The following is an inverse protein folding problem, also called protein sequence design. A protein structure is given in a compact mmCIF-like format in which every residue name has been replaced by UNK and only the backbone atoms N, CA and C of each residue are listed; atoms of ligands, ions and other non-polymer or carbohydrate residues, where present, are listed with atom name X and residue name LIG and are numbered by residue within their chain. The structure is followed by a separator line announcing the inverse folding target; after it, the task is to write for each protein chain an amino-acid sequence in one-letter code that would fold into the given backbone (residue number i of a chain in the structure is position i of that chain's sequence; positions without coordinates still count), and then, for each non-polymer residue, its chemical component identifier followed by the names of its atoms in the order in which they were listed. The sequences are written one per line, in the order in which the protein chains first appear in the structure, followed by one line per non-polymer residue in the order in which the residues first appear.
data_IF_088562650325
#
_entry.id   IF_088562650325
#
_cell.length_a   1.000
_cell.length_b   1.000
_cell.length_c   1.000
_cell.angle_alpha   90.00
_cell.angle_beta   90.00
_cell.angle_gamma   90.00
#
_symmetry.space_group_name_H-M   'P 1'
#
loop_
_entity.id
_entity.type
_entity.pdbx_description
1 polymer ?
#
# COMPACT_ATOMS: atom_id res chain seq x y z
N UNK A 1 4.62 -49.79 -6.21
CA UNK A 1 3.59 -49.16 -5.30
C UNK A 1 4.82 -48.39 -4.64
N UNK A 2 6.43 -48.53 -4.72
CA UNK A 2 7.03 -47.24 -4.51
C UNK A 2 7.14 -46.17 -5.21
N UNK A 3 7.11 -45.82 -6.26
CA UNK A 3 6.91 -44.97 -7.63
C UNK A 3 5.41 -44.01 -7.44
N UNK A 4 4.37 -44.80 -6.59
CA UNK A 4 3.29 -43.71 -6.56
C UNK A 4 3.28 -43.16 -5.06
N UNK A 5 4.04 -43.51 -4.17
CA UNK A 5 4.40 -42.61 -2.97
C UNK A 5 4.95 -41.66 -3.32
N UNK A 6 6.27 -41.72 -3.67
CA UNK A 6 7.05 -40.84 -3.98
C UNK A 6 6.28 -39.62 -4.73
N UNK A 7 5.35 -39.84 -6.08
CA UNK A 7 4.74 -38.58 -6.87
C UNK A 7 3.53 -38.10 -5.75
N UNK A 8 3.03 -38.89 -4.97
CA UNK A 8 1.66 -38.69 -3.55
C UNK A 8 2.66 -37.64 -2.26
N UNK A 9 4.54 -37.71 -2.12
CA UNK A 9 4.63 -37.02 -1.56
C UNK A 9 5.37 -35.55 -1.98
N UNK A 10 6.02 -36.08 -3.35
CA UNK A 10 6.36 -34.64 -4.17
C UNK A 10 4.54 -33.45 -4.33
N UNK A 11 4.21 -34.35 -4.27
CA UNK A 11 2.53 -33.68 -5.09
C UNK A 11 1.82 -32.96 -3.52
N UNK A 12 1.98 -33.46 -2.14
CA UNK A 12 1.56 -33.05 -0.95
C UNK A 12 2.47 -31.89 -0.47
N UNK A 13 4.20 -31.81 -1.17
CA UNK A 13 5.04 -30.91 -0.89
C UNK A 13 4.92 -29.71 -1.76
N UNK A 14 3.54 -29.47 -2.96
CA UNK A 14 3.71 -28.50 -3.54
C UNK A 14 2.10 -28.05 -2.99
N UNK A 15 1.17 -28.83 -2.48
CA UNK A 15 0.42 -27.93 -2.22
C UNK A 15 0.61 -26.88 -0.60
N UNK A 16 1.38 -27.86 0.03
CA UNK A 16 2.33 -26.95 1.51
C UNK A 16 2.81 -25.83 0.99
N UNK A 17 3.48 -25.14 0.26
CA UNK A 17 4.38 -24.06 -0.84
C UNK A 17 3.80 -22.62 -1.06
N UNK A 18 2.38 -22.35 -0.83
CA UNK A 18 1.83 -21.21 -1.08
C UNK A 18 1.16 -20.62 0.27
N UNK A 19 1.16 -20.77 1.34
CA UNK A 19 1.24 -20.37 3.01
C UNK A 19 2.55 -19.69 3.41
N UNK A 20 2.41 -18.47 3.67
CA UNK A 20 3.52 -17.79 3.86
C UNK A 20 4.10 -18.24 4.63
N UNK A 21 5.21 -18.35 5.40
CA UNK A 21 5.63 -19.26 6.40
C UNK A 21 5.90 -17.83 7.82
N UNK A 22 5.34 -18.72 8.66
CA UNK A 22 5.33 -17.78 10.08
C UNK A 22 6.85 -16.92 9.92
N UNK A 23 6.73 -15.73 10.35
CA UNK A 23 7.92 -14.89 10.92
C UNK A 23 8.79 -15.90 11.92
N UNK A 24 10.09 -15.57 11.57
CA UNK A 24 11.12 -15.50 12.89
C UNK A 24 11.33 -14.72 13.86
N UNK A 25 11.19 -14.15 15.39
CA UNK A 25 11.71 -14.12 15.84
C UNK A 25 12.38 -12.82 15.37
N UNK A 26 13.67 -12.70 14.96
CA UNK A 26 14.62 -11.72 14.36
C UNK A 26 13.84 -11.16 13.07
N UNK A 27 12.93 -11.49 12.59
CA UNK A 27 11.98 -10.78 11.35
C UNK A 27 11.15 -9.86 11.89
N UNK A 28 10.67 -10.53 13.21
CA UNK A 28 9.51 -9.55 13.56
C UNK A 28 10.17 -8.73 14.47
N UNK A 29 11.25 -8.58 15.38
CA UNK A 29 12.20 -7.67 15.97
C UNK A 29 12.50 -7.13 14.38
N UNK A 30 12.69 -7.15 13.38
CA UNK A 30 13.12 -6.02 12.42
C UNK A 30 12.37 -5.41 11.48
N UNK A 31 11.18 -6.09 11.53
CA UNK A 31 9.65 -5.58 10.46
C UNK A 31 9.23 -4.66 11.79
N UNK A 32 8.98 -4.81 13.11
CA UNK A 32 8.69 -4.03 14.25
C UNK A 32 9.79 -2.76 14.81
N UNK A 33 10.63 -2.39 14.49
CA UNK A 33 12.09 -1.73 14.31
C UNK A 33 10.78 -1.01 12.94
N UNK A 34 11.46 -1.01 12.17
CA UNK A 34 10.47 0.17 10.68
C UNK A 34 9.62 -0.03 10.90
N UNK A 35 8.22 -0.63 11.51
CA UNK A 35 6.94 -0.08 11.63
C UNK A 35 7.03 1.01 12.56
N UNK A 36 8.02 0.97 13.84
CA UNK A 36 8.09 1.99 14.89
C UNK A 36 9.14 3.14 13.84
N UNK A 37 9.42 3.30 13.46
CA UNK A 37 10.04 4.40 12.58
C UNK A 37 8.92 4.89 11.56
N UNK A 38 8.43 4.21 10.67
CA UNK A 38 7.38 4.56 9.91
C UNK A 38 6.47 5.53 10.22
N UNK A 39 5.68 4.92 11.82
CA UNK A 39 4.93 5.42 12.77
C UNK A 39 5.09 6.83 12.93
N UNK A 40 6.51 7.00 13.80
CA UNK A 40 7.22 8.16 13.76
C UNK A 40 7.52 9.04 13.11
N UNK A 41 7.52 8.93 11.68
CA UNK A 41 7.32 9.97 10.86
C UNK A 41 6.26 10.35 10.28
N UNK A 42 5.32 9.48 9.92
CA UNK A 42 4.09 9.09 9.57
C UNK A 42 2.94 9.50 9.78
N UNK A 43 2.82 9.58 11.38
CA UNK A 43 1.65 9.97 11.97
C UNK A 43 2.16 10.98 12.67
N UNK A 44 3.58 11.41 12.62
CA UNK A 44 3.97 12.96 13.73
C UNK A 44 4.38 14.01 12.68
N UNK A 45 4.23 13.55 11.16
CA UNK A 45 4.74 14.14 10.11
C UNK A 45 3.52 14.38 9.76
N UNK A 46 2.96 15.81 9.45
CA UNK A 46 1.64 15.94 8.72
C UNK A 46 1.54 17.00 7.77
N UNK A 47 1.05 17.05 6.55
CA UNK A 47 1.40 18.34 5.81
C UNK A 47 0.51 19.29 6.16
N UNK A 48 0.37 21.07 5.90
CA UNK A 48 -0.52 21.59 6.80
C UNK A 48 -1.52 21.50 6.82
N UNK A 49 -1.85 21.92 7.83
CA UNK A 49 -3.62 21.64 8.29
C UNK A 49 -3.56 20.86 9.33
N UNK A 50 -4.86 20.34 9.58
CA UNK A 50 -5.04 19.54 11.17
C UNK A 50 -5.87 17.86 10.76
N UNK A 51 -4.56 17.13 10.75
CA UNK A 51 -5.32 15.89 10.39
C UNK A 51 -4.77 15.00 11.47
N UNK A 52 -5.91 13.79 11.36
CA UNK A 52 -5.95 12.93 12.40
C UNK A 52 -5.64 11.84 11.77
N UNK A 53 -5.30 10.14 12.36
CA UNK A 53 -5.22 9.30 11.97
C UNK A 53 -6.42 8.61 12.56
N UNK A 54 -6.80 8.32 11.07
CA UNK A 54 -8.44 7.54 10.77
C UNK A 54 -8.39 6.04 10.72
N UNK A 55 -7.45 5.48 10.42
CA UNK A 55 -7.40 3.90 10.55
C UNK A 55 -5.09 3.45 10.33
N UNK A 56 -5.36 2.98 10.60
CA UNK A 56 -3.62 2.46 11.09
C UNK A 56 -3.60 0.90 10.66
N UNK A 57 -3.35 -0.17 10.03
CA UNK A 57 -3.03 -1.44 9.82
C UNK A 57 -1.43 -1.73 9.24
N UNK A 58 -1.33 -3.11 10.24
CA UNK A 58 0.29 -3.49 9.77
C UNK A 58 0.36 -4.98 9.77
N UNK A 59 0.52 -5.76 8.76
CA UNK A 59 0.52 -7.11 8.63
C UNK A 59 1.49 -7.94 8.55
N UNK A 60 2.29 -9.33 9.32
CA UNK A 60 3.74 -9.82 8.68
C UNK A 60 3.40 -10.72 8.02
N UNK A 61 3.29 -11.15 6.62
CA UNK A 61 3.69 -11.88 6.09
C UNK A 61 2.20 -12.95 5.37
N UNK A 62 1.04 -12.11 5.99
CA UNK A 62 0.06 -12.81 5.29
C UNK A 62 -1.10 -11.38 4.69
N UNK A 63 -1.17 -11.10 3.75
CA UNK A 63 -2.05 -9.98 3.56
C UNK A 63 -3.09 -10.56 2.25
N UNK A 64 -4.54 -10.50 2.77
CA UNK A 64 -5.13 -10.96 1.81
C UNK A 64 -5.82 -9.93 1.15
N UNK A 65 -5.80 -9.73 0.14
CA UNK A 65 -6.11 -8.41 -0.60
C UNK A 65 -7.10 -9.09 -1.37
N UNK A 66 -8.14 -8.53 -1.25
CA UNK A 66 -9.46 -8.58 -2.12
C UNK A 66 -9.17 -7.58 -3.12
N UNK A 67 -8.92 -8.18 -3.99
CA UNK A 67 -8.69 -7.25 -5.78
C UNK A 67 -10.28 -6.45 -5.91
N UNK A 68 -10.15 -5.71 -6.23
CA UNK A 68 -11.44 -4.47 -6.70
C UNK A 68 -12.31 -5.47 -7.58
N UNK A 69 -11.86 -6.50 -8.27
CA UNK A 69 -12.44 -7.44 -8.89
C UNK A 69 -12.85 -9.16 -8.02
N UNK A 70 -12.99 -9.14 -6.88
CA UNK A 70 -13.69 -9.97 -6.04
C UNK A 70 -13.02 -11.24 -6.22
N UNK A 71 -11.59 -10.91 -6.28
CA UNK A 71 -10.81 -12.15 -6.02
C UNK A 71 -9.69 -12.50 -4.92
N UNK A 72 -9.32 -13.33 -3.68
CA UNK A 72 -8.53 -13.07 -2.64
C UNK A 72 -6.95 -13.00 -3.35
N UNK A 73 -6.53 -11.99 -3.23
CA UNK A 73 -4.63 -12.46 -3.48
C UNK A 73 -4.34 -12.21 -2.26
N UNK A 74 -3.46 -13.67 -1.91
CA UNK A 74 -2.72 -13.83 -1.01
C UNK A 74 -1.28 -13.68 -1.37
N UNK A 75 -0.94 -12.19 -1.08
CA UNK A 75 0.25 -11.60 -1.39
C UNK A 75 1.10 -11.96 0.04
N UNK A 76 2.23 -12.69 0.39
CA UNK A 76 3.29 -12.90 1.09
C UNK A 76 4.54 -11.58 1.71
N UNK A 77 3.56 -10.54 1.69
CA UNK A 77 4.46 -9.15 1.70
C UNK A 77 4.12 -8.68 3.16
N UNK A 78 5.19 -7.85 3.77
CA UNK A 78 4.91 -7.35 4.91
C UNK A 78 4.32 -5.74 4.88
N UNK A 79 3.70 -5.63 5.35
CA UNK A 79 2.43 -4.28 4.92
C UNK A 79 2.25 -3.43 5.83
N UNK A 80 2.51 -1.53 5.84
CA UNK A 80 2.05 -1.15 6.93
C UNK A 80 0.98 -0.19 6.31
N UNK A 81 -0.13 0.11 6.28
CA UNK A 81 -1.09 1.29 6.07
C UNK A 81 -1.62 2.32 7.08
N UNK A 82 -1.60 3.52 6.92
CA UNK A 82 -2.04 4.89 7.01
C UNK A 82 -2.82 5.55 6.32
N UNK A 83 -4.34 5.61 7.09
CA UNK A 83 -5.23 6.41 6.07
C UNK A 83 -5.09 7.57 7.48
N UNK A 84 -4.68 8.65 6.97
CA UNK A 84 -5.00 10.47 7.39
C UNK A 84 -6.08 11.39 7.50
N UNK A 85 -7.02 11.73 7.76
CA UNK A 85 -7.41 12.57 7.27
C UNK A 85 -8.30 14.44 7.78
N UNK A 86 -8.64 14.79 7.45
CA UNK A 86 -8.55 16.04 7.97
C UNK A 86 -9.67 15.99 9.33
N UNK A 87 -9.32 16.76 10.13
CA UNK A 87 -9.89 16.90 11.62
C UNK A 87 -11.25 17.52 11.18
N UNK A 88 -11.44 18.23 10.67
CA UNK A 88 -12.85 18.94 9.90
C UNK A 88 -13.83 17.97 9.91
N UNK A 89 -13.55 16.41 9.09
CA UNK A 89 -13.69 15.46 8.08
C UNK A 89 -14.36 14.49 9.82
N UNK A 90 -13.39 14.33 10.33
CA UNK A 90 -12.99 13.83 11.39
C UNK A 90 -14.23 13.94 12.70
N UNK A 91 -14.52 15.31 12.75
CA UNK A 91 -15.37 15.73 13.50
C UNK A 91 -16.98 15.89 13.22
N UNK A 92 -16.72 16.03 12.02
CA UNK A 92 -17.93 15.86 11.18
C UNK A 92 -18.63 14.24 11.21
N UNK A 93 -18.04 13.18 11.04
CA UNK A 93 -18.29 12.06 11.12
C UNK A 93 -18.21 11.94 12.64
N UNK A 94 -17.96 12.14 13.62
CA UNK A 94 -17.72 11.93 14.82
C UNK A 94 -19.57 12.27 15.32
N UNK A 95 -19.78 13.90 14.64
CA UNK A 95 -21.14 14.47 15.18
C UNK A 95 -22.42 13.19 14.56
N UNK A 96 -21.98 12.82 13.12
CA UNK A 96 -22.70 12.23 12.61
C UNK A 96 -23.08 10.73 13.56
N UNK A 97 -22.24 9.39 14.20
CA UNK A 97 -22.13 8.79 14.69
C UNK A 97 -22.56 9.02 16.10
N UNK A 98 -22.15 10.52 17.02
CA UNK A 98 -23.19 10.72 18.00
C UNK A 98 -24.49 10.83 17.95
N UNK A 99 -24.55 11.50 16.74
CA UNK A 99 -26.24 11.78 16.65
C UNK A 99 -27.31 10.44 16.12
N UNK A 100 -26.30 9.64 15.62
CA UNK A 100 -26.87 8.54 15.51
C UNK A 100 -27.61 7.41 16.47
N UNK A 101 -28.85 7.52 17.32
CA UNK A 101 -29.71 7.26 17.78
C UNK A 101 -29.68 5.77 17.91
N UNK A 102 -29.21 4.55 18.56
CA UNK A 102 -29.83 3.32 18.40
C UNK A 102 -31.05 3.40 18.60
N UNK A 103 -31.29 2.97 16.77
CA UNK A 103 -32.65 2.76 15.88
C UNK A 103 -33.13 1.42 16.20
N UNK A 104 -34.31 1.07 17.27
CA UNK A 104 -34.50 -0.57 17.29
C UNK A 104 -35.39 -0.63 15.83
N UNK A 105 -35.13 -0.01 14.84
CA UNK A 105 -35.47 -0.53 13.38
C UNK A 105 -35.03 -1.45 12.50
N UNK A 106 -36.19 -2.92 12.04
CA UNK A 106 -35.23 -3.22 12.23
C UNK A 106 -34.45 -3.43 11.18
N UNK A 107 -32.78 -4.29 10.41
CA UNK A 107 -31.88 -3.33 9.78
C UNK A 107 -32.29 -3.86 8.59
N UNK A 108 -32.14 -2.64 8.01
CA UNK A 108 -32.33 -2.73 6.29
C UNK A 108 -31.56 -3.64 5.96
N UNK A 109 -31.82 -4.69 4.81
CA UNK A 109 -30.72 -6.12 4.70
C UNK A 109 -29.35 -4.98 3.66
N UNK A 110 -28.09 -5.04 4.12
CA UNK A 110 -27.04 -4.46 3.55
C UNK A 110 -26.90 -4.58 2.06
N UNK A 111 -27.84 -5.42 1.59
CA UNK A 111 -27.84 -6.55 0.40
C UNK A 111 -28.15 -4.99 -0.72
N UNK A 112 -26.94 -4.92 -1.08
CA UNK A 112 -27.17 -3.62 -1.97
C UNK A 112 -26.51 -4.18 -3.37
N UNK A 113 -27.64 -4.09 -4.31
CA UNK A 113 -27.21 -4.94 -5.33
C UNK A 113 -25.98 -4.66 -6.14
N UNK A 114 -24.86 -5.52 -6.59
CA UNK A 114 -23.45 -5.38 -6.71
C UNK A 114 -23.59 -4.51 -7.85
N UNK A 115 -24.91 -4.29 -8.74
CA UNK A 115 -24.79 -3.59 -10.29
C UNK A 115 -24.87 -1.96 -9.78
N UNK A 116 -25.30 -1.54 -8.56
CA UNK A 116 -25.52 -0.07 -8.00
C UNK A 116 -24.33 0.05 -6.69
N UNK A 117 -23.49 -0.83 -6.91
CA UNK A 117 -22.08 -0.30 -5.86
C UNK A 117 -20.99 0.45 -6.54
N UNK A 118 -21.13 0.40 -7.79
CA UNK A 118 -20.15 1.31 -8.82
C UNK A 118 -20.22 2.12 -9.79
N UNK A 119 -21.03 3.34 -9.29
CA UNK A 119 -21.12 4.62 -10.23
C UNK A 119 -21.09 5.93 -8.64
N UNK A 120 -19.49 5.73 -8.15
CA UNK A 120 -19.21 6.54 -7.37
C UNK A 120 -19.27 7.82 -7.47
N UNK A 121 -19.92 9.07 -7.10
CA UNK A 121 -19.99 10.38 -8.02
C UNK A 121 -18.19 10.53 -8.22
N UNK A 122 -17.70 11.66 -9.20
CA UNK A 122 -16.43 11.25 -9.35
C UNK A 122 -16.80 12.97 -8.08
N UNK A 123 -17.60 13.47 -7.70
CA UNK A 123 -17.25 15.09 -7.08
C UNK A 123 -16.81 14.20 -5.81
N UNK A 124 -17.33 13.11 -5.21
CA UNK A 124 -17.15 12.53 -3.86
C UNK A 124 -15.64 12.02 -4.16
N UNK A 125 -15.25 11.41 -5.05
CA UNK A 125 -14.08 11.06 -4.95
C UNK A 125 -12.79 12.40 -5.55
N UNK A 126 -13.08 13.38 -6.02
CA UNK A 126 -12.14 14.21 -5.50
C UNK A 126 -12.28 14.90 -4.42
N UNK A 127 -13.11 14.95 -3.39
CA UNK A 127 -13.72 15.82 -2.42
C UNK A 127 -12.65 14.99 -1.35
N UNK A 128 -12.77 13.89 -1.31
CA UNK A 128 -12.04 12.19 -0.48
C UNK A 128 -10.83 12.47 -0.77
N UNK A 129 -9.90 12.90 -1.57
CA UNK A 129 -8.94 12.97 -2.25
C UNK A 129 -8.26 15.00 -1.58
N UNK A 130 -9.35 15.67 -1.43
CA UNK A 130 -8.60 16.34 -0.44
C UNK A 130 -8.54 16.32 1.27
N UNK A 131 -9.56 15.50 1.53
CA UNK A 131 -10.33 15.42 2.84
C UNK A 131 -9.33 14.23 3.61
N UNK A 132 -9.00 13.70 2.86
CA UNK A 132 -7.99 11.83 3.28
C UNK A 132 -6.60 11.95 2.52
N UNK A 133 -5.50 11.49 2.84
CA UNK A 133 -4.26 10.84 2.28
C UNK A 133 -3.99 9.63 3.23
N UNK A 134 -3.58 8.37 2.12
CA UNK A 134 -2.94 7.71 2.27
C UNK A 134 -1.51 7.36 2.36
N UNK A 135 -0.56 6.71 3.17
CA UNK A 135 0.45 5.93 3.08
C UNK A 135 0.19 4.35 3.29
N UNK A 136 0.88 3.56 2.32
CA UNK A 136 1.08 2.24 2.12
C UNK A 136 2.34 2.12 1.81
N UNK A 137 3.00 1.63 2.85
CA UNK A 137 4.75 0.78 2.97
C UNK A 137 4.71 -0.92 2.77
N UNK A 138 5.01 -1.30 1.56
CA UNK A 138 5.38 -2.45 1.18
C UNK A 138 6.74 -2.74 1.62
N UNK A 139 7.22 -4.25 2.65
CA UNK A 139 8.62 -4.48 2.70
C UNK A 139 8.50 -5.59 1.90
N UNK A 140 10.18 -5.91 1.67
CA UNK A 140 10.64 -6.45 0.78
C UNK A 140 9.82 -7.15 -0.38
N UNK A 141 9.40 -6.27 -0.97
CA UNK A 141 8.65 -6.88 -2.22
C UNK A 141 9.60 -7.22 -3.24
N UNK A 142 8.97 -8.14 -3.88
CA UNK A 142 9.52 -8.90 -5.11
C UNK A 142 9.61 -8.59 -5.95
N UNK A 143 8.51 -7.38 -6.73
CA UNK A 143 8.82 -6.84 -8.13
C UNK A 143 8.01 -5.09 -7.37
N UNK A 144 8.38 -3.48 -7.89
CA UNK A 144 7.45 -3.00 -8.21
C UNK A 144 6.83 -2.87 -9.19
N UNK A 145 5.77 -2.69 -9.63
CA UNK A 145 5.01 -2.82 -10.89
C UNK A 145 4.58 -1.09 -10.69
N UNK A 146 5.46 -0.13 -11.91
CA UNK A 146 4.80 0.49 -11.95
C UNK A 146 3.36 0.82 -12.94
N UNK A 147 3.48 -0.19 -13.97
CA UNK A 147 1.98 -0.36 -15.23
C UNK A 147 2.61 -1.58 -15.34
N UNK A 148 0.92 -2.42 -14.82
CA UNK A 148 0.30 -3.35 -15.28
C UNK A 148 -0.74 -3.39 -15.38
N UNK A 149 -0.83 -4.07 -16.72
CA UNK A 149 -2.21 -4.44 -17.52
C UNK A 149 -3.01 -5.83 -17.08
N UNK A 150 -2.47 -6.43 -16.31
CA UNK A 150 -3.39 -7.85 -15.38
C UNK A 150 -4.02 -7.20 -14.49
N UNK A 151 -3.07 -6.39 -13.33
CA UNK A 151 -4.19 -5.48 -12.25
C UNK A 151 -4.44 -4.69 -12.65
N UNK A 152 -4.79 -4.21 -13.58
CA UNK A 152 -5.48 -2.85 -14.33
C UNK A 152 -4.83 -1.45 -13.60
N UNK A 153 -3.20 -1.68 -13.48
CA UNK A 153 -2.74 -0.65 -13.15
C UNK A 153 -2.11 0.17 -14.06
N UNK A 154 -2.89 0.88 -14.81
CA UNK A 154 -2.91 1.70 -15.86
C UNK A 154 -2.41 3.40 -15.88
N UNK A 155 -0.96 3.21 -16.11
CA UNK A 155 -0.63 4.54 -15.37
C UNK A 155 -0.89 5.75 -16.93
N UNK A 156 -1.15 6.80 -16.63
CA UNK A 156 -1.69 8.04 -17.47
C UNK A 156 -0.34 8.87 -17.69
N UNK A 157 0.75 8.96 -16.84
CA UNK A 157 1.79 10.28 -16.74
C UNK A 157 2.59 9.37 -15.15
N UNK A 158 4.00 9.80 -15.44
CA UNK A 158 5.02 9.68 -14.58
C UNK A 158 5.79 11.10 -14.40
N UNK A 159 6.13 11.39 -13.48
CA UNK A 159 6.90 12.26 -13.60
C UNK A 159 8.51 11.69 -12.10
N UNK A 160 9.57 11.57 -12.72
CA UNK A 160 10.41 11.13 -11.82
C UNK A 160 11.28 12.71 -10.81
N UNK A 161 11.30 12.30 -8.98
CA UNK A 161 11.20 13.13 -8.38
C UNK A 161 12.59 12.98 -7.62
N UNK A 162 12.98 14.13 -7.21
CA UNK A 162 14.44 13.64 -6.13
C UNK A 162 14.11 13.42 -4.73
N UNK A 163 14.23 12.38 -4.37
CA UNK A 163 14.41 11.95 -2.45
C UNK A 163 15.39 11.74 -1.88
N UNK A 164 15.83 12.20 -0.82
CA UNK A 164 17.23 12.03 -0.44
C UNK A 164 17.34 10.41 0.07
N UNK A 165 18.44 9.59 -0.13
CA UNK A 165 19.05 8.03 -0.18
C UNK A 165 17.48 7.50 -0.58
N UNK A 166 16.96 7.89 -1.56
CA UNK A 166 16.15 6.95 -2.60
C UNK A 166 16.75 7.43 -3.88
N UNK A 167 16.75 5.61 -4.16
CA UNK A 167 17.82 5.14 -5.68
C UNK A 167 16.27 5.71 -6.84
N UNK A 168 15.24 4.98 -6.69
CA UNK A 168 13.79 5.99 -7.21
C UNK A 168 12.50 6.30 -6.62
N UNK A 169 12.17 7.87 -6.89
CA UNK A 169 10.52 8.15 -6.70
C UNK A 169 10.27 8.68 -8.04
N UNK A 170 8.81 8.89 -7.80
CA UNK A 170 8.29 9.15 -9.32
C UNK A 170 6.91 9.69 -8.10
N UNK A 171 6.41 10.52 -8.88
CA UNK A 171 4.86 11.08 -9.03
C UNK A 171 4.04 10.43 -10.28
N UNK A 172 3.05 9.61 -10.33
CA UNK A 172 2.31 9.17 -10.80
C UNK A 172 0.71 9.50 -10.77
N UNK A 173 0.31 10.08 -11.91
CA UNK A 173 -1.28 9.78 -12.12
C UNK A 173 -1.65 8.62 -13.32
N UNK A 174 -2.42 8.04 -12.21
CA UNK A 174 -2.91 6.55 -12.70
C UNK A 174 -4.23 7.00 -13.59
N UNK A 175 -4.55 6.58 -14.45
CA UNK A 175 -6.21 6.44 -15.62
C UNK A 175 -6.94 6.56 -14.15
N UNK A 176 -8.24 6.95 -14.27
CA UNK A 176 -9.52 6.67 -13.82
C UNK A 176 -10.39 5.88 -13.70
N UNK A 177 -10.57 5.03 -12.96
CA UNK A 177 -11.43 3.69 -13.12
C UNK A 177 -12.91 3.74 -13.60
N UNK A 178 -12.89 5.20 -13.14
CA UNK A 178 -15.02 5.48 -13.73
C UNK A 178 -14.72 6.75 -14.72
N UNK A 179 -15.54 6.38 -15.68
CA UNK A 179 -16.03 7.49 -16.52
C UNK A 179 -16.34 9.06 -15.85
N UNK A 180 -15.60 10.36 -15.97
CA UNK A 180 -15.63 11.46 -15.47
C UNK A 180 -14.99 11.72 -13.82
N UNK A 181 -13.92 10.41 -13.51
CA UNK A 181 -13.44 10.72 -12.04
C UNK A 181 -12.04 11.39 -12.65
N UNK A 182 -11.40 12.13 -11.70
CA UNK A 182 -10.28 12.46 -11.97
C UNK A 182 -9.12 11.15 -11.32
N UNK A 183 -7.85 11.01 -12.39
CA UNK A 183 -7.27 9.77 -11.90
C UNK A 183 -6.55 10.16 -10.84
N UNK A 184 -6.18 8.92 -10.44
CA UNK A 184 -6.03 8.89 -8.85
C UNK A 184 -4.33 9.25 -9.03
N UNK A 185 -3.85 9.97 -7.88
CA UNK A 185 -2.24 10.66 -7.76
C UNK A 185 -1.44 9.65 -6.63
N UNK A 186 -0.52 9.25 -7.13
CA UNK A 186 0.36 8.74 -5.91
C UNK A 186 1.76 9.08 -6.37
N UNK A 187 2.21 9.44 -5.13
CA UNK A 187 3.56 9.60 -4.83
C UNK A 187 4.15 8.16 -4.37
N UNK A 188 5.35 7.56 -4.97
CA UNK A 188 5.92 6.50 -5.33
C UNK A 188 7.60 6.94 -4.43
N UNK A 189 8.30 6.50 -3.51
CA UNK A 189 9.48 6.35 -3.13
C UNK A 189 9.93 4.89 -2.80
N UNK A 190 10.83 4.53 -3.58
CA UNK A 190 11.53 3.14 -3.54
C UNK A 190 12.98 3.24 -2.52
N UNK A 191 12.94 2.66 -1.27
CA UNK A 191 14.10 2.84 -0.46
C UNK A 191 15.01 1.62 -0.59
N UNK A 192 16.10 1.77 -0.08
CA UNK A 192 16.87 -0.03 -0.07
C UNK A 192 16.94 -0.13 -2.03
N UNK A 193 17.51 -1.79 -1.18
CA UNK A 193 18.43 -2.42 -2.61
C UNK A 193 17.04 -2.13 -3.48
N UNK A 194 16.84 -1.47 -4.42
CA UNK A 194 15.92 -1.51 -5.71
C UNK A 194 17.34 -1.48 -6.93
N UNK A 195 17.22 -2.08 -8.24
CA UNK A 195 17.82 -1.58 -9.20
C UNK A 195 17.19 -0.71 -9.97
N UNK A 196 17.64 0.16 -10.28
CA UNK A 196 17.28 1.80 -10.84
C UNK A 196 16.68 1.69 -12.37
N UNK A 197 17.38 0.68 -12.68
CA UNK A 197 16.28 0.33 -14.26
C UNK A 197 15.52 -0.66 -14.60
N UNK A 198 14.22 0.21 -14.90
CA UNK A 198 12.94 -0.93 -15.05
C UNK A 198 13.23 -1.95 -16.06
N UNK A 199 12.33 -3.12 -15.36
CA UNK A 199 12.78 -4.25 -16.58
C UNK A 199 11.10 -4.06 -17.65
N UNK A 200 11.44 -3.91 -18.81
CA UNK A 200 10.33 -3.23 -19.81
C UNK A 200 9.38 -4.81 -20.91
N UNK A 201 8.32 -5.23 -20.36
CA UNK A 201 7.87 -6.47 -21.26
C UNK A 201 6.43 -6.07 -21.69
N UNK A 202 6.69 -5.58 -23.27
CA UNK A 202 5.63 -4.75 -23.82
C UNK A 202 5.10 -3.82 -23.23
N UNK A 203 3.79 -3.73 -22.65
CA UNK A 203 3.35 -2.81 -21.93
C UNK A 203 3.60 -3.06 -20.04
N UNK A 204 4.39 -3.95 -19.12
CA UNK A 204 4.23 -4.03 -18.12
C UNK A 204 5.82 -3.55 -17.44
N UNK A 205 6.01 -2.82 -17.07
CA UNK A 205 7.16 -1.77 -16.47
C UNK A 205 7.45 -2.01 -15.16
N UNK A 206 8.28 -2.88 -14.36
CA UNK A 206 8.32 -3.56 -13.12
C UNK A 206 10.26 -3.35 -12.82
N UNK A 207 9.82 -2.50 -11.44
CA UNK A 207 11.35 -2.45 -11.00
C UNK A 207 11.41 -3.73 -9.85
N UNK A 208 12.73 -4.53 -9.97
CA UNK A 208 13.09 -5.20 -9.10
C UNK A 208 14.16 -5.16 -8.04
N UNK A 209 13.89 -5.38 -7.19
CA UNK A 209 15.03 -5.72 -6.35
C UNK A 209 16.31 -6.17 -6.35
N UNK A 210 17.41 -5.77 -5.82
CA UNK A 210 18.67 -6.29 -5.89
C UNK A 210 19.20 -6.69 -3.85
N UNK A 211 18.18 -7.80 -4.21
CA UNK A 211 19.04 -8.79 -2.75
C UNK A 211 20.64 -9.27 -2.72
N UNK A 212 21.41 -9.62 -1.26
CA UNK A 212 22.42 -9.89 -0.86
C UNK A 212 22.65 -10.92 -0.54
N UNK A 213 23.15 -11.46 -0.73
CA UNK A 213 23.78 -12.94 -0.21
C UNK A 213 23.78 -12.77 1.28
N UNK A 214 23.27 -13.16 2.30
CA UNK A 214 23.10 -12.56 3.70
C UNK A 214 22.94 -11.56 4.25
N UNK A 215 21.71 -10.66 3.08
CA UNK A 215 21.56 -9.42 3.43
C UNK A 215 20.51 -9.27 4.60
N UNK A 216 19.80 -8.18 4.96
CA UNK A 216 19.05 -7.97 6.09
C UNK A 216 18.29 -8.55 6.05
N UNK A 217 16.96 -8.51 7.14
CA UNK A 217 15.67 -9.22 7.16
C UNK A 217 14.40 -8.31 6.42
N UNK A 218 14.76 -7.19 6.14
CA UNK A 218 14.73 -5.40 5.33
C UNK A 218 15.44 -5.03 4.63
N UNK A 219 15.36 -5.30 3.37
CA UNK A 219 16.34 -5.35 1.96
C UNK A 219 15.85 -3.92 1.47
N UNK A 220 14.40 -3.56 1.44
CA UNK A 220 13.68 -2.89 0.43
C UNK A 220 12.61 -2.28 1.06
N UNK A 221 12.12 -1.16 0.64
CA UNK A 221 10.42 -0.94 1.13
C UNK A 221 9.98 0.21 -0.41
N UNK A 222 8.69 -0.43 -0.39
CA UNK A 222 7.97 0.92 -1.00
C UNK A 222 7.30 1.27 -0.42
N UNK A 223 7.19 2.68 -0.60
CA UNK A 223 6.24 3.69 0.07
C UNK A 223 5.72 4.64 -1.18
N UNK A 224 4.51 4.30 -0.89
CA UNK A 224 3.18 4.39 -1.64
C UNK A 224 2.12 6.07 -1.05
N UNK A 225 2.59 6.99 -1.27
CA UNK A 225 1.71 8.31 -0.64
C UNK A 225 0.29 8.43 -1.37
N UNK A 226 -0.34 8.07 -1.57
CA UNK A 226 -2.09 8.80 -2.46
C UNK A 226 -3.00 9.66 -1.82
N UNK A 227 -2.24 10.44 -2.29
CA UNK A 227 -2.64 11.98 -2.11
C UNK A 227 -2.70 13.20 -3.41
N UNK A 228 -3.10 14.20 -3.31
CA UNK A 228 -3.29 15.34 -4.26
C UNK A 228 -1.33 15.48 -4.12
N UNK A 229 -0.70 15.79 -5.21
CA UNK A 229 0.68 16.24 -5.76
C UNK A 229 1.25 17.46 -4.40
N UNK A 230 0.48 18.23 -4.56
CA UNK A 230 0.75 19.44 -3.25
C UNK A 230 0.55 18.60 -2.11
N UNK A 231 -0.08 18.10 -1.64
CA UNK A 231 -0.14 17.23 -0.32
C UNK A 231 1.00 16.32 -0.15
N UNK A 232 1.18 15.42 -1.14
CA UNK A 232 2.43 14.57 -1.24
C UNK A 232 3.70 15.00 -1.14
N UNK A 233 4.31 16.19 -1.49
CA UNK A 233 5.35 16.84 -2.10
C UNK A 233 5.28 17.16 -0.25
N UNK A 234 4.55 17.87 -0.07
CA UNK A 234 4.74 18.17 1.39
C UNK A 234 5.27 17.55 2.57
N UNK A 235 4.57 16.30 2.47
CA UNK A 235 4.87 14.97 3.24
C UNK A 235 6.30 14.69 2.80
N UNK A 236 7.21 14.42 1.97
CA UNK A 236 7.77 13.84 1.07
C UNK A 236 8.91 15.01 1.49
N UNK A 237 8.83 16.61 1.18
CA UNK A 237 10.20 16.79 1.92
C UNK A 237 10.33 17.31 3.39
N UNK A 238 9.24 16.62 4.46
CA UNK A 238 9.60 16.67 5.37
C UNK A 238 9.86 15.74 6.37
N UNK A 239 9.68 14.43 5.97
CA UNK A 239 9.87 12.93 6.29
C UNK A 239 12.06 13.18 6.20
N UNK A 240 11.97 12.46 6.98
CA UNK A 240 13.47 11.61 7.20
C UNK A 240 13.78 10.44 6.36
N UNK A 241 13.46 10.91 5.41
CA UNK A 241 14.09 9.48 4.59
C UNK A 241 15.62 8.44 4.35
N UNK A 242 16.55 9.52 5.22
CA UNK A 242 17.84 9.24 6.02
C UNK A 242 17.29 8.22 6.84
N UNK A 243 16.64 8.58 7.76
CA UNK A 243 16.25 7.73 9.09
C UNK A 243 16.00 6.51 8.48
N UNK A 244 14.66 6.63 7.44
CA UNK A 244 14.14 4.93 7.26
C UNK A 244 15.16 4.40 6.75
N UNK A 245 15.44 4.84 5.20
CA UNK A 245 16.73 4.58 4.85
C UNK A 245 17.77 3.46 5.72
N UNK A 246 18.29 4.04 7.17
CA UNK A 246 18.64 3.96 7.97
C UNK A 246 18.68 2.63 8.84
N UNK A 247 17.20 2.93 8.83
CA UNK A 247 16.79 1.37 9.09
C UNK A 247 16.87 0.38 9.24
N UNK A 248 16.24 0.60 7.42
CA UNK A 248 16.73 -0.87 6.33
C UNK A 248 18.28 -1.41 6.33
N UNK A 249 19.05 -0.48 6.52
CA UNK A 249 20.48 -0.60 6.66
C UNK A 249 21.15 -1.32 7.87
N UNK A 250 20.38 -1.15 8.93
CA UNK A 250 20.38 -1.99 10.11
C UNK A 250 20.13 -3.26 10.50
#
# INVERSE_FOLDING_TARGET
MKLLLTAFLIGLSITLQAQCRPATAAENEAYERVVKELQRQFTSITPSGSWKVFDEKHSMGNLEVTSEWGGFVHLCTDRYDLIMESTEVATARKAELDTMKSTTDTPISLYVHRDTMYQENPNAIAQRAKDSYSVSVEMNLGNYRLQDVESARIVENVQNISVPNSPIAFEVRLKPDLKGAVGRQETVVLLGGWNTAPVKKGQDIRYQPKFRKGGKLVENIVVTITAPADIARQLVAKIDWKALDGVLLK
#
